data_IF_327333261017
#
_entry.id   IF_327333261017
#
_cell.length_a   1.000
_cell.length_b   1.000
_cell.length_c   1.000
_cell.angle_alpha   90.00
_cell.angle_beta   90.00
_cell.angle_gamma   90.00
#
_symmetry.space_group_name_H-M   'P 1'
#
loop_
_entity.id
_entity.type
_entity.pdbx_description
1 polymer ?
#
# COMPACT_ATOMS: atom_id res chain seq x y z
N UNK A 1 18.04 -21.98 3.96
CA UNK A 1 17.71 -20.65 4.92
C UNK A 1 16.29 -19.63 4.98
N UNK A 2 15.18 -20.07 5.36
CA UNK A 2 14.00 -19.46 5.15
C UNK A 2 14.08 -17.70 5.52
N UNK A 3 13.65 -16.94 4.56
CA UNK A 3 13.31 -15.77 4.82
C UNK A 3 12.33 -15.53 6.14
N UNK A 4 12.77 -14.91 7.33
CA UNK A 4 12.08 -14.66 8.61
C UNK A 4 10.31 -13.99 8.14
N UNK A 5 9.29 -14.48 7.69
CA UNK A 5 8.07 -14.21 7.90
C UNK A 5 7.69 -12.63 7.77
N UNK A 6 8.20 -12.06 8.95
CA UNK A 6 8.69 -10.53 9.24
C UNK A 6 8.68 -9.51 8.16
N UNK A 7 9.57 -10.49 7.21
CA UNK A 7 10.70 -9.60 6.11
C UNK A 7 10.18 -9.08 4.86
N UNK A 8 9.10 -9.97 4.27
CA UNK A 8 8.40 -9.64 3.11
C UNK A 8 7.27 -8.62 3.19
N UNK A 9 7.46 -7.17 2.06
CA UNK A 9 6.79 -6.07 2.50
C UNK A 9 5.18 -6.33 1.90
N UNK A 10 4.50 -5.65 2.52
CA UNK A 10 2.82 -5.98 1.89
C UNK A 10 3.22 -5.76 0.37
N UNK A 11 3.59 -4.63 -0.26
CA UNK A 11 3.99 -4.82 -2.38
C UNK A 11 4.27 -5.94 -2.47
N UNK A 12 5.08 -6.68 -2.01
CA UNK A 12 5.70 -7.71 -2.49
C UNK A 12 4.24 -8.81 -2.52
N UNK A 13 3.86 -9.68 -1.38
CA UNK A 13 3.10 -10.34 -1.00
C UNK A 13 1.51 -9.82 -2.01
N UNK A 14 1.20 -8.90 -2.22
CA UNK A 14 0.12 -8.07 -3.50
C UNK A 14 0.47 -8.44 -4.85
N UNK A 15 2.22 -8.40 -5.45
CA UNK A 15 2.55 -8.96 -6.81
C UNK A 15 2.24 -10.44 -6.86
N UNK A 16 2.80 -11.13 -5.78
CA UNK A 16 2.79 -12.66 -5.70
C UNK A 16 1.32 -13.22 -5.76
N UNK A 17 0.57 -12.83 -5.48
CA UNK A 17 -0.81 -12.84 -4.84
C UNK A 17 -1.51 -12.70 -6.36
N UNK A 18 -1.06 -11.15 -7.14
CA UNK A 18 -1.67 -11.06 -8.43
C UNK A 18 -0.92 -12.13 -9.25
N UNK A 19 0.03 -12.46 -9.25
CA UNK A 19 1.01 -13.32 -10.16
C UNK A 19 0.40 -14.94 -9.90
N UNK A 20 -0.28 -15.59 -8.88
CA UNK A 20 -1.37 -16.33 -8.17
C UNK A 20 -2.06 -16.76 -9.30
N UNK A 21 -3.16 -15.49 -9.38
CA UNK A 21 -4.44 -15.11 -9.69
C UNK A 21 -4.12 -15.06 -11.05
N UNK A 22 -3.16 -15.49 -11.80
CA UNK A 22 -2.86 -15.05 -13.45
C UNK A 22 -2.65 -13.94 -14.55
N UNK A 23 -2.41 -12.79 -13.30
CA UNK A 23 -1.89 -11.45 -13.41
C UNK A 23 -0.40 -11.18 -13.87
N UNK A 24 0.26 -10.49 -14.76
CA UNK A 24 1.31 -10.23 -14.68
C UNK A 24 1.88 -9.03 -13.87
N UNK A 25 2.23 -9.06 -12.60
CA UNK A 25 2.34 -8.26 -11.83
C UNK A 25 3.92 -8.16 -10.66
N UNK A 26 4.50 -6.53 -10.83
CA UNK A 26 5.50 -6.53 -10.26
C UNK A 26 5.32 -5.87 -9.15
N UNK A 27 6.33 -6.13 -7.75
CA UNK A 27 6.73 -5.25 -7.07
C UNK A 27 8.21 -4.13 -7.27
N UNK A 28 7.95 -2.47 -7.38
CA UNK A 28 9.09 -2.35 -7.81
C UNK A 28 9.00 -0.74 -6.79
N UNK A 29 10.46 -0.39 -6.21
CA UNK A 29 10.23 1.09 -5.73
C UNK A 29 10.15 2.41 -6.91
N UNK A 30 9.02 3.39 -6.72
CA UNK A 30 8.58 4.11 -7.32
C UNK A 30 10.26 5.04 -8.48
N UNK A 31 11.38 4.76 -7.50
CA UNK A 31 12.09 5.31 -8.33
C UNK A 31 13.14 4.49 -9.15
N UNK A 32 12.42 3.55 -9.15
CA UNK A 32 12.86 1.84 -10.43
C UNK A 32 11.62 1.56 -11.29
N UNK A 33 10.46 2.25 -10.84
CA UNK A 33 9.68 1.77 -11.62
C UNK A 33 9.29 1.77 -13.40
N UNK A 34 10.60 2.70 -13.97
CA UNK A 34 10.68 3.17 -15.36
C UNK A 34 9.58 3.19 -16.40
N UNK A 35 9.62 2.46 -17.39
CA UNK A 35 8.22 3.05 -18.31
C UNK A 35 7.05 2.13 -17.66
N UNK A 36 5.89 2.55 -17.82
CA UNK A 36 4.99 2.52 -17.22
C UNK A 36 3.80 1.90 -18.31
N UNK A 37 4.05 2.39 -19.28
CA UNK A 37 3.13 2.56 -20.54
C UNK A 37 2.24 0.86 -20.71
N UNK A 38 3.50 -0.17 -20.51
CA UNK A 38 2.96 -1.60 -20.54
C UNK A 38 1.82 -2.13 -19.57
N UNK A 39 2.10 -1.06 -18.43
CA UNK A 39 0.97 -1.90 -17.55
C UNK A 39 -0.46 -1.43 -17.62
N UNK A 40 -1.39 -2.41 -17.51
CA UNK A 40 -2.98 -1.96 -17.39
C UNK A 40 -3.53 -1.84 -16.25
N UNK A 41 -3.01 -1.94 -15.26
CA UNK A 41 -3.23 -1.34 -14.10
C UNK A 41 -2.32 -1.24 -12.62
N UNK A 42 -2.94 -0.51 -11.98
CA UNK A 42 -1.65 0.54 -11.05
C UNK A 42 -2.07 0.12 -9.53
N UNK A 43 -1.29 -0.64 -8.37
CA UNK A 43 -1.24 -0.78 -7.35
C UNK A 43 -0.70 0.50 -6.49
N UNK A 44 -0.86 1.47 -5.49
CA UNK A 44 0.36 2.52 -4.99
C UNK A 44 0.11 2.43 -3.52
N UNK A 45 0.97 1.87 -3.17
CA UNK A 45 1.63 1.44 -1.56
C UNK A 45 1.90 3.72 -0.72
N UNK A 46 1.76 3.17 -0.03
CA UNK A 46 2.09 4.41 1.19
C UNK A 46 2.65 3.65 2.26
N UNK A 47 3.59 3.83 2.90
CA UNK A 47 4.24 3.39 4.26
C UNK A 47 4.00 4.69 5.39
N UNK A 48 2.90 4.87 6.32
CA UNK A 48 2.42 5.75 7.08
C UNK A 48 3.73 6.12 7.80
N UNK A 49 5.43 5.67 7.77
CA UNK A 49 6.39 6.21 8.89
C UNK A 49 7.36 6.44 8.24
N UNK A 50 7.40 7.27 7.36
CA UNK A 50 8.31 8.23 6.63
C UNK A 50 7.82 10.01 6.01
N UNK A 51 7.55 10.89 6.41
CA UNK A 51 7.69 12.09 6.28
C UNK A 51 8.26 12.67 4.88
N UNK A 52 9.54 11.48 4.73
CA UNK A 52 10.28 11.65 3.38
C UNK A 52 9.73 10.79 2.39
N UNK A 53 9.01 10.02 2.57
CA UNK A 53 8.34 8.75 1.28
C UNK A 53 7.46 9.48 0.76
N UNK A 54 6.70 10.09 1.71
CA UNK A 54 5.25 11.09 1.07
C UNK A 54 5.69 12.06 -0.28
N UNK A 55 6.76 12.88 -0.27
CA UNK A 55 7.14 13.46 -0.83
C UNK A 55 7.46 12.73 -2.53
N UNK A 56 8.16 11.54 -2.23
CA UNK A 56 8.38 11.16 -3.51
C UNK A 56 7.47 10.35 -4.54
N UNK A 57 6.10 9.52 -3.49
CA UNK A 57 4.84 8.92 -3.62
C UNK A 57 4.33 10.28 -4.41
N UNK A 58 4.35 10.96 -3.47
CA UNK A 58 3.24 12.68 -4.09
C UNK A 58 4.22 12.76 -5.91
N UNK A 59 5.15 13.42 -5.76
CA UNK A 59 5.65 13.40 -7.29
C UNK A 59 5.60 12.32 -8.31
N UNK A 60 5.91 11.19 -7.54
CA UNK A 60 5.48 9.99 -8.46
C UNK A 60 3.74 10.53 -9.22
N UNK A 61 2.92 10.55 -8.37
CA UNK A 61 1.28 10.13 -8.80
C UNK A 61 1.52 11.26 -9.55
N UNK A 62 2.18 13.17 -9.49
CA UNK A 62 1.69 14.22 -10.10
C UNK A 62 2.61 14.05 -11.57
N UNK A 63 3.64 13.18 -11.53
CA UNK A 63 4.18 12.94 -12.83
C UNK A 63 4.01 12.31 -13.65
N UNK A 64 3.02 10.88 -12.98
CA UNK A 64 2.67 10.16 -13.95
C UNK A 64 0.96 10.34 -13.82
N UNK A 65 0.43 11.35 -13.41
CA UNK A 65 -1.35 11.55 -13.63
C UNK A 65 -1.79 11.33 -14.41
N UNK A 66 -1.34 11.61 -15.52
CA UNK A 66 -1.98 11.33 -16.60
C UNK A 66 -2.30 9.98 -17.24
N UNK A 67 -1.49 9.12 -17.45
CA UNK A 67 -1.46 7.86 -17.83
C UNK A 67 -2.32 7.38 -16.65
N UNK A 68 -2.50 7.67 -15.10
CA UNK A 68 -2.84 6.62 -14.07
C UNK A 68 -4.78 7.35 -13.63
N UNK A 69 -5.10 8.10 -14.37
CA UNK A 69 -6.18 8.47 -14.92
C UNK A 69 -6.94 8.06 -15.84
N UNK A 70 -6.10 7.01 -16.61
CA UNK A 70 -6.65 6.28 -17.94
C UNK A 70 -6.88 4.96 -17.62
N UNK A 71 -5.98 4.52 -16.30
CA UNK A 71 -5.97 2.99 -16.17
C UNK A 71 -5.90 3.26 -14.86
N UNK A 72 -6.84 1.58 -14.36
CA UNK A 72 -8.02 1.40 -13.28
C UNK A 72 -6.26 1.64 -12.32
N UNK A 73 -6.97 2.50 -10.95
CA UNK A 73 -5.81 2.63 -9.91
C UNK A 73 -5.81 1.99 -8.26
N UNK A 74 -5.51 1.10 -7.77
CA UNK A 74 -5.73 0.68 -6.33
C UNK A 74 -5.02 1.34 -5.27
N UNK A 75 -5.10 2.02 -4.33
CA UNK A 75 -4.62 2.67 -3.16
C UNK A 75 -3.98 1.61 -2.33
N UNK A 76 -3.03 1.94 -1.46
CA UNK A 76 -3.13 1.34 0.05
C UNK A 76 -2.05 1.51 1.23
N UNK A 77 -2.40 1.75 1.92
CA UNK A 77 -1.60 2.15 3.30
C UNK A 77 -1.47 1.46 4.29
N UNK A 78 -0.59 1.50 5.04
CA UNK A 78 0.63 0.91 6.07
C UNK A 78 -0.16 1.25 7.15
N UNK A 79 -1.19 1.47 7.76
CA UNK A 79 -1.33 2.28 8.77
C UNK A 79 -0.73 2.30 10.17
N UNK A 80 -1.07 3.40 11.11
CA UNK A 80 -0.16 2.85 12.61
C UNK A 80 -0.54 1.58 13.50
N UNK A 81 -0.18 1.26 13.88
CA UNK A 81 -0.46 -0.32 14.97
C UNK A 81 -1.00 0.34 15.71
N UNK A 82 -1.94 -0.97 15.67
CA UNK A 82 -3.08 -1.53 16.23
C UNK A 82 -3.59 -0.69 16.49
N UNK A 83 -4.84 -0.55 17.69
CA UNK A 83 -5.83 0.41 18.00
C UNK A 83 -5.29 1.30 19.07
N UNK A 84 -6.03 2.31 19.54
CA UNK A 84 -5.89 3.70 20.43
C UNK A 84 -5.76 3.09 21.95
N UNK A 85 -6.06 3.58 23.01
CA UNK A 85 -6.17 3.03 24.20
C UNK A 85 -7.95 2.71 24.60
N UNK A 86 -8.54 2.96 23.74
CA UNK A 86 -9.90 2.67 23.90
C UNK A 86 -10.44 1.68 22.96
N UNK A 87 -9.58 1.09 22.40
CA UNK A 87 -9.55 -0.05 21.35
C UNK A 87 -9.97 0.42 19.82
N UNK A 88 -9.92 1.30 19.46
CA UNK A 88 -10.73 2.27 18.12
C UNK A 88 -9.37 2.00 17.52
N UNK A 89 -9.90 1.25 16.38
CA UNK A 89 -8.78 1.89 15.17
C UNK A 89 -8.56 2.53 14.71
N UNK A 90 -7.08 3.14 14.98
CA UNK A 90 -6.38 4.00 14.20
C UNK A 90 -6.57 4.09 12.81
N UNK A 91 -6.73 2.95 11.99
CA UNK A 91 -6.90 2.87 10.59
C UNK A 91 -8.23 3.89 10.16
N UNK A 92 -9.05 4.80 11.21
CA UNK A 92 -10.18 5.66 10.63
C UNK A 92 -9.43 7.03 10.90
N UNK A 93 -8.67 7.20 11.78
CA UNK A 93 -8.43 8.85 12.43
C UNK A 93 -7.07 9.31 11.45
N UNK A 94 -6.52 8.42 11.06
CA UNK A 94 -4.96 8.96 10.20
C UNK A 94 -5.61 8.98 8.35
N UNK A 95 -6.38 9.62 7.70
CA UNK A 95 -6.60 10.28 6.50
C UNK A 95 -5.79 10.59 6.01
N UNK A 96 -4.37 10.48 5.50
CA UNK A 96 -3.33 11.71 5.14
C UNK A 96 -4.18 12.64 3.99
N UNK A 97 -4.26 13.92 4.30
CA UNK A 97 -4.13 14.85 3.08
C UNK A 97 -4.11 14.56 1.78
N UNK A 98 -3.17 14.00 1.58
CA UNK A 98 -1.99 13.74 0.22
C UNK A 98 -3.63 12.89 -0.04
N UNK A 99 -3.70 11.35 0.43
CA UNK A 99 -5.16 10.37 -0.34
C UNK A 99 -6.00 11.56 -0.83
N UNK A 100 -6.42 12.68 -0.41
CA UNK A 100 -7.33 13.48 -1.15
C UNK A 100 -7.26 14.00 -2.14
N UNK A 101 -6.01 14.42 -1.78
CA UNK A 101 -5.15 14.71 -3.31
C UNK A 101 -5.15 13.94 -4.53
N UNK A 102 -4.93 12.69 -4.12
CA UNK A 102 -4.34 11.68 -4.61
C UNK A 102 -6.35 11.18 -5.44
N UNK A 103 -7.38 10.95 -4.49
CA UNK A 103 -8.22 10.73 -4.88
C UNK A 103 -8.74 11.46 -5.77
N UNK A 104 -8.58 12.87 -6.04
CA UNK A 104 -9.27 14.27 -7.32
C UNK A 104 -8.51 13.71 -8.68
N UNK A 105 -7.28 13.41 -8.05
CA UNK A 105 -5.65 13.66 -9.18
C UNK A 105 -6.33 11.96 -10.11
N UNK A 106 -6.36 11.03 -9.58
CA UNK A 106 -6.29 9.72 -10.25
C UNK A 106 -7.75 8.72 -9.70
N UNK A 107 -8.59 9.02 -9.17
CA UNK A 107 -10.07 8.04 -9.09
C UNK A 107 -9.96 6.95 -8.88
N UNK A 108 -8.53 6.61 -7.66
CA UNK A 108 -8.68 5.03 -7.43
C UNK A 108 -10.10 4.53 -7.44
N UNK A 109 -10.12 3.29 -7.90
CA UNK A 109 -11.51 2.25 -7.71
C UNK A 109 -11.11 1.91 -6.25
N UNK A 110 -10.03 1.72 -5.32
CA UNK A 110 -10.44 1.10 -3.90
C UNK A 110 -8.97 2.05 -3.41
N UNK A 111 -9.50 2.01 -2.14
CA UNK A 111 -8.03 2.75 -0.71
C UNK A 111 -8.42 1.50 0.30
N UNK A 112 -7.40 1.00 0.22
CA UNK A 112 -7.41 -0.52 1.45
C UNK A 112 -6.35 -0.06 2.48
N UNK A 113 -6.38 -0.07 3.88
CA UNK A 113 -5.60 0.64 4.77
C UNK A 113 -5.19 -0.73 5.56
N UNK A 114 -4.17 -1.12 5.62
CA UNK A 114 -3.53 -2.37 6.28
C UNK A 114 -3.32 -2.06 7.57
N UNK A 115 -3.09 -2.95 8.60
CA UNK A 115 -2.66 -2.82 9.84
C UNK A 115 -1.04 -3.31 9.53
N UNK A 116 -0.06 -2.09 10.27
CA UNK A 116 1.60 -1.90 10.29
C UNK A 116 2.06 -3.12 11.28
N UNK A 117 3.14 -3.53 10.59
CA UNK A 117 4.00 -3.86 12.06
C UNK A 117 5.03 -2.90 12.72
N UNK A 118 5.57 -3.04 13.02
CA UNK A 118 6.45 -1.76 14.09
C UNK A 118 8.05 -2.77 13.38
N UNK A 119 8.47 -1.67 12.51
CA UNK A 119 10.35 -1.81 12.71
C UNK A 119 10.81 -1.01 13.46
N UNK A 120 11.37 -1.04 14.51
CA UNK A 120 12.32 -0.64 15.59
C UNK A 120 13.97 0.36 14.06
N UNK A 121 14.08 -0.65 13.19
CA UNK A 121 15.60 -0.63 12.52
C UNK A 121 15.20 0.78 11.41
N UNK A 122 13.85 0.73 11.15
CA UNK A 122 13.04 2.14 10.36
C UNK A 122 12.48 3.01 10.72
N UNK A 123 12.29 3.30 12.08
CA UNK A 123 12.44 4.51 12.90
C UNK A 123 13.00 5.87 12.16
N UNK A 124 12.66 6.87 12.62
CA UNK A 124 13.34 8.31 12.67
C UNK A 124 13.95 8.48 13.84
N UNK A 125 14.80 9.30 13.83
CA UNK A 125 15.61 9.55 14.83
C UNK A 125 14.80 9.85 16.47
N UNK A 126 13.74 10.93 15.78
CA UNK A 126 12.76 11.66 16.51
C UNK A 126 11.68 10.44 17.29
N UNK A 127 11.35 9.32 16.04
CA UNK A 127 10.22 8.07 16.77
C UNK A 127 11.46 7.11 17.94
N UNK A 128 12.70 7.05 17.91
CA UNK A 128 13.27 6.19 18.02
C UNK A 128 13.75 7.28 19.38
N UNK A 129 13.58 8.31 20.03
CA UNK A 129 13.30 8.67 21.06
C UNK A 129 12.53 9.02 22.01
N UNK A 130 11.29 8.95 21.26
CA UNK A 130 9.86 8.96 21.73
C UNK A 130 9.32 7.87 22.10
N UNK A 131 10.13 6.33 21.53
CA UNK A 131 9.76 4.78 22.09
C UNK A 131 10.52 5.05 23.24
N UNK A 132 11.70 5.68 23.46
CA UNK A 132 12.30 5.74 24.85
C UNK A 132 11.18 6.07 26.43
N UNK A 133 10.25 6.67 26.06
CA UNK A 133 9.04 6.81 27.01
C UNK A 133 8.26 5.61 27.51
N UNK A 134 8.36 5.14 28.21
CA UNK A 134 7.30 4.47 28.89
C UNK A 134 5.93 4.14 28.31
N UNK A 135 5.52 5.28 27.94
CA UNK A 135 3.89 5.20 27.67
C UNK A 135 4.03 5.00 26.18
N UNK A 136 5.00 5.82 25.31
CA UNK A 136 4.90 5.51 24.33
C UNK A 136 5.17 4.48 23.48
N UNK A 137 6.00 3.66 24.62
CA UNK A 137 6.75 2.09 24.07
C UNK A 137 5.12 1.14 24.10
N UNK A 138 4.97 1.14 25.30
CA UNK A 138 3.19 0.53 25.65
C UNK A 138 2.36 0.76 24.64
N UNK A 139 2.37 2.41 23.83
CA UNK A 139 1.74 2.71 22.83
C UNK A 139 2.43 1.67 20.96
N UNK A 140 3.44 1.52 21.12
CA UNK A 140 4.09 0.75 20.52
C UNK A 140 5.02 -0.24 20.13
N UNK A 141 3.78 -1.58 20.36
CA UNK A 141 4.61 -2.75 21.19
C UNK A 141 5.04 -3.65 19.10
N UNK A 142 6.35 -4.27 19.69
CA UNK A 142 7.23 -4.97 18.73
C UNK A 142 6.32 -5.91 18.48
N UNK A 143 5.00 -6.13 18.09
CA UNK A 143 4.89 -7.09 17.21
C UNK A 143 4.43 -6.89 15.57
N UNK A 144 4.15 -7.37 14.72
CA UNK A 144 3.11 -7.58 13.58
C UNK A 144 1.99 -7.60 13.58
N UNK A 145 1.70 -6.35 13.05
CA UNK A 145 0.10 -6.62 13.34
C UNK A 145 -0.92 -6.75 12.10
N UNK A 146 0.58 -7.22 10.80
CA UNK A 146 0.01 -6.95 9.56
C UNK A 146 -0.91 -8.61 9.22
N UNK A 147 -2.18 -8.54 8.94
CA UNK A 147 -3.22 -9.37 8.64
C UNK A 147 -2.54 -9.68 7.00
N UNK A 148 -1.92 -10.87 6.96
CA UNK A 148 -1.89 -10.98 5.83
C UNK A 148 -3.10 -11.85 4.90
N UNK A 149 -3.67 -12.54 5.35
CA UNK A 149 -5.02 -12.85 4.96
C UNK A 149 -5.65 -11.80 3.87
N UNK A 150 -6.32 -10.47 5.36
CA UNK A 150 -6.41 -9.09 4.57
C UNK A 150 -5.61 -9.27 3.45
N UNK A 151 -4.36 -8.89 3.19
CA UNK A 151 -2.97 -8.37 1.94
C UNK A 151 -3.93 -9.69 0.76
N UNK A 152 -3.92 -10.65 1.03
CA UNK A 152 -3.84 -11.57 -0.08
C UNK A 152 -5.89 -11.21 -0.31
N UNK A 153 -6.52 -11.30 0.09
CA UNK A 153 -8.27 -11.21 -0.08
C UNK A 153 -8.20 -10.01 -0.67
N UNK A 154 -7.62 -8.43 -0.56
CA UNK A 154 -7.56 -7.28 -1.39
C UNK A 154 -6.73 -7.83 -2.61
N UNK A 155 -5.47 -8.05 -2.87
CA UNK A 155 -4.83 -8.49 -4.16
C UNK A 155 -6.07 -9.44 -4.88
N UNK A 156 -6.77 -10.27 -3.77
CA UNK A 156 -7.30 -11.55 -5.31
C UNK A 156 -8.80 -10.49 -5.87
N UNK A 157 -8.87 -9.51 -4.97
CA UNK A 157 -10.45 -8.74 -5.35
C UNK A 157 -9.86 -7.73 -6.56
N UNK A 158 -8.42 -7.49 -6.45
CA UNK A 158 -8.04 -6.44 -7.65
C UNK A 158 -7.83 -7.50 -8.81
N UNK A 159 -7.52 -8.62 -8.72
CA UNK A 159 -7.28 -9.73 -9.78
C UNK A 159 -8.64 -10.10 -10.62
N UNK A 160 -9.54 -10.25 -9.63
CA UNK A 160 -11.01 -10.29 -10.18
C UNK A 160 -11.31 -9.33 -11.08
N UNK A 161 -11.07 -8.18 -10.62
CA UNK A 161 -11.70 -6.84 -11.64
C UNK A 161 -10.96 -6.44 -11.98
N UNK A 162 -9.76 -6.90 -12.54
CA UNK A 162 -9.18 -6.88 -13.71
C UNK A 162 -9.37 -7.82 -14.65
N UNK A 163 -9.70 -9.30 -14.55
CA UNK A 163 -10.23 -10.47 -15.56
C UNK A 163 -11.30 -9.93 -15.67
N UNK A 164 -12.07 -9.31 -15.11
CA UNK A 164 -13.71 -8.77 -15.92
C UNK A 164 -13.30 -7.81 -16.81
N UNK A 165 -12.53 -6.51 -16.20
CA UNK A 165 -12.20 -5.58 -17.08
C UNK A 165 -11.28 -6.59 -18.88
N UNK A 166 -10.63 -7.42 -18.52
CA UNK A 166 -9.91 -7.91 -19.90
C UNK A 166 -11.43 -8.45 -20.95
N UNK A 167 -11.71 -9.48 -19.93
CA UNK A 167 -12.95 -9.99 -20.56
C UNK A 167 -13.94 -8.95 -21.45
N UNK A 168 -14.55 -7.59 -20.86
CA UNK A 168 -14.91 -6.68 -21.10
C UNK A 168 -14.82 -6.22 -22.48
N UNK A 169 -13.11 -6.13 -22.50
CA UNK A 169 -12.46 -5.37 -23.71
C UNK A 169 -12.20 -6.02 -24.82
N UNK A 170 -12.45 -7.07 -24.80
CA UNK A 170 -11.81 -8.19 -25.48
C UNK A 170 -13.34 -8.46 -26.07
N UNK A 171 -14.56 -8.09 -25.74
CA UNK A 171 -16.15 -8.37 -25.79
C UNK A 171 -16.31 -7.22 -27.23
N UNK A 172 -15.48 -5.82 -26.58
CA UNK A 172 -15.94 -4.61 -27.42
C UNK A 172 -14.78 -4.26 -28.42
N UNK A 173 -14.03 -5.20 -29.12
CA UNK A 173 -13.17 -4.88 -29.89
C UNK A 173 -13.71 -6.48 -31.22
N UNK A 174 -14.11 -5.82 -32.09
CA UNK A 174 -14.84 -6.25 -32.96
C UNK A 174 -13.96 -6.92 -34.46
#
# INVERSE_FOLDING_TARGET
MGIPANTVPPQRCIAETLTLAGQHAEARPVQQAGDLGGYEGFVIGSAAYSMHRRKDATAFVMSTRDLLAHRPVWLFSTGPLGTDAKGVSLRTTAEPKEIRGFRTAIHPRDHHVFFGALDPGRLTFAEKTLRKLPAARAMMPERDFRDWTDIEDWARSIAEELTQQDARRAEEEP
#
